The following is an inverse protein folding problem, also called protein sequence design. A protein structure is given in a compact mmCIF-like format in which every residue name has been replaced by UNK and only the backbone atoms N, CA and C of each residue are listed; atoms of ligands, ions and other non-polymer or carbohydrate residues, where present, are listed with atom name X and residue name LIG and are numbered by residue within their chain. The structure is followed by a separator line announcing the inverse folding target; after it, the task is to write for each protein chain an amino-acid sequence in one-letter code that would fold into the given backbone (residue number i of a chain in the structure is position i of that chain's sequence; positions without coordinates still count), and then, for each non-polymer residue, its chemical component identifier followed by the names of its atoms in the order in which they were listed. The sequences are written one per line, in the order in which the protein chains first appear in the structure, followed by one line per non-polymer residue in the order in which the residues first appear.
data_IF_425011621296
#
_entry.id   IF_425011621296
#
_cell.length_a   1.000
_cell.length_b   1.000
_cell.length_c   1.000
_cell.angle_alpha   90.00
_cell.angle_beta   90.00
_cell.angle_gamma   90.00
#
_symmetry.space_group_name_H-M   'P 1'
#
loop_
_entity.id
_entity.type
_entity.pdbx_description
1 polymer ?
#
# COMPACT_ATOMS: atom_id res chain seq x y z
N UNK A 1 52.66 -18.44 29.13
CA UNK A 1 52.24 -17.11 28.13
C UNK A 1 50.65 -17.42 28.01
N UNK A 2 50.47 -16.87 28.71
CA UNK A 2 49.05 -16.43 28.10
C UNK A 2 48.41 -14.97 26.82
N UNK A 3 48.05 -15.84 25.98
CA UNK A 3 47.62 -14.54 24.89
C UNK A 3 46.09 -13.98 25.57
N UNK A 4 46.60 -12.95 26.01
CA UNK A 4 44.96 -11.93 25.76
C UNK A 4 45.04 -11.45 24.46
N UNK A 5 43.68 -11.88 24.28
CA UNK A 5 43.31 -11.28 22.61
C UNK A 5 42.60 -9.99 23.21
N UNK A 6 43.23 -9.06 22.71
CA UNK A 6 42.81 -7.65 22.75
C UNK A 6 41.89 -7.31 21.84
N UNK A 7 40.51 -7.14 22.70
CA UNK A 7 39.49 -6.73 22.13
C UNK A 7 39.76 -5.36 21.69
N UNK A 8 39.75 -5.08 20.12
CA UNK A 8 40.04 -3.81 19.43
C UNK A 8 38.91 -3.34 20.05
N UNK A 9 38.43 -2.29 20.75
CA UNK A 9 37.22 -1.36 20.68
C UNK A 9 37.18 -0.98 19.28
N UNK A 10 36.30 -1.07 19.11
CA UNK A 10 35.72 -0.84 17.51
C UNK A 10 35.29 0.75 17.50
N UNK A 11 35.71 1.65 17.06
CA UNK A 11 35.50 3.23 16.67
C UNK A 11 33.85 3.28 16.40
N UNK A 12 33.54 4.88 16.79
CA UNK A 12 32.00 5.09 16.70
C UNK A 12 31.65 4.84 15.73
N UNK A 13 31.79 4.83 14.73
CA UNK A 13 31.95 4.51 13.11
C UNK A 13 31.72 3.41 13.13
N UNK A 14 32.47 2.55 12.96
CA UNK A 14 32.32 1.03 13.30
C UNK A 14 31.06 0.71 13.96
N UNK A 15 31.16 0.92 15.15
CA UNK A 15 29.44 0.22 16.17
C UNK A 15 28.28 0.78 15.49
N UNK A 16 28.06 2.10 14.80
CA UNK A 16 27.59 2.55 14.02
C UNK A 16 26.87 1.73 12.79
N UNK A 17 27.55 1.70 12.04
CA UNK A 17 27.37 0.65 10.54
C UNK A 17 26.98 -0.80 11.26
N UNK A 18 28.03 -1.15 12.57
CA UNK A 18 27.33 -2.78 12.81
C UNK A 18 26.03 -2.66 13.20
N UNK A 19 25.21 -1.86 14.10
CA UNK A 19 24.29 -1.31 15.06
C UNK A 19 23.63 -1.12 13.74
N UNK A 20 23.23 -0.19 12.62
CA UNK A 20 22.17 -0.21 11.73
C UNK A 20 21.91 -1.65 10.85
N UNK A 21 22.91 -2.58 10.42
CA UNK A 21 23.02 -3.54 9.70
C UNK A 21 22.23 -4.51 10.58
N UNK A 22 22.69 -4.70 12.18
CA UNK A 22 21.88 -5.74 12.77
C UNK A 22 21.03 -5.55 12.44
N UNK A 23 20.01 -3.97 13.26
CA UNK A 23 18.61 -3.83 13.33
C UNK A 23 18.15 -4.07 12.17
N UNK A 24 18.38 -3.85 10.76
CA UNK A 24 17.66 -3.58 9.40
C UNK A 24 17.44 -5.18 9.38
N UNK A 25 18.74 -5.62 9.40
CA UNK A 25 18.58 -7.91 9.18
C UNK A 25 17.79 -8.97 9.87
N UNK A 26 17.67 -7.90 11.73
CA UNK A 26 16.38 -8.32 12.52
C UNK A 26 15.51 -7.90 12.02
N UNK A 27 14.86 -6.56 12.17
CA UNK A 27 13.52 -6.26 11.75
C UNK A 27 12.99 -6.08 10.63
N UNK A 28 13.49 -5.56 9.45
CA UNK A 28 13.04 -5.54 7.63
C UNK A 28 12.69 -6.90 7.71
N UNK A 29 13.26 -7.13 7.52
CA UNK A 29 13.21 -8.70 7.15
C UNK A 29 11.28 -9.62 7.24
N UNK A 30 11.53 -9.55 8.89
CA UNK A 30 10.15 -9.58 9.28
C UNK A 30 8.80 -9.03 9.47
N UNK A 31 9.16 -7.41 9.23
CA UNK A 31 8.67 -6.13 8.89
C UNK A 31 7.81 -7.02 7.53
N UNK A 32 8.51 -6.61 6.60
CA UNK A 32 7.98 -7.54 4.88
C UNK A 32 7.33 -8.35 4.88
N UNK A 33 7.71 -9.69 5.93
CA UNK A 33 6.84 -11.06 5.77
C UNK A 33 5.30 -10.68 6.34
N UNK A 34 5.40 -9.95 7.42
CA UNK A 34 3.68 -9.36 7.68
C UNK A 34 3.18 -8.35 7.20
N UNK A 35 3.94 -7.90 6.33
CA UNK A 35 3.20 -7.05 4.83
C UNK A 35 2.53 -7.65 3.85
N UNK A 36 3.56 -8.62 3.51
CA UNK A 36 3.68 -9.48 2.45
C UNK A 36 2.07 -10.01 2.80
N UNK A 37 1.90 -10.99 4.21
CA UNK A 37 0.64 -11.47 4.31
C UNK A 37 -0.77 -10.53 4.89
N UNK A 38 -0.49 -9.65 4.80
CA UNK A 38 -1.43 -8.49 4.68
C UNK A 38 -2.03 -7.81 3.56
N UNK A 39 -1.28 -8.01 2.46
CA UNK A 39 -1.29 -7.59 1.02
C UNK A 39 -1.81 -8.85 0.36
N UNK A 40 -1.83 -10.29 1.12
CA UNK A 40 -2.41 -11.50 0.23
C UNK A 40 -3.44 -11.38 0.38
N UNK A 41 -4.24 -11.07 1.87
CA UNK A 41 -5.34 -11.06 2.35
C UNK A 41 -6.09 -9.88 1.44
N UNK A 42 -5.58 -8.40 1.24
CA UNK A 42 -6.31 -7.62 0.21
C UNK A 42 -6.43 -7.97 -0.94
N UNK A 43 -5.44 -8.76 -1.52
CA UNK A 43 -5.86 -8.79 -3.01
C UNK A 43 -6.93 -10.42 -2.94
N UNK A 44 -6.97 -11.20 -2.30
CA UNK A 44 -7.53 -12.47 -2.16
C UNK A 44 -9.07 -12.55 -1.99
N UNK A 45 -9.72 -11.13 -1.36
CA UNK A 45 -11.20 -10.70 -1.69
C UNK A 45 -11.52 -11.30 -2.89
N UNK A 46 -11.00 -10.19 -3.76
CA UNK A 46 -10.85 -10.56 -5.32
C UNK A 46 -11.14 -11.11 -5.98
N UNK A 47 -9.74 -12.47 -5.78
CA UNK A 47 -10.54 -13.96 -6.15
C UNK A 47 -11.50 -15.00 -5.40
N UNK A 48 -11.69 -14.27 -4.14
CA UNK A 48 -12.79 -15.15 -3.51
C UNK A 48 -13.82 -14.81 -4.02
N UNK A 49 -14.48 -13.46 -4.83
CA UNK A 49 -15.58 -12.96 -5.27
C UNK A 49 -15.90 -14.13 -6.26
N UNK A 50 -14.93 -14.43 -6.75
CA UNK A 50 -15.49 -15.44 -8.10
C UNK A 50 -16.17 -16.94 -7.58
N UNK A 51 -15.79 -17.66 -6.59
CA UNK A 51 -16.43 -18.44 -5.91
C UNK A 51 -17.83 -18.04 -5.24
N UNK A 52 -17.36 -16.89 -4.42
CA UNK A 52 -18.90 -16.13 -3.87
C UNK A 52 -19.67 -16.15 -3.95
N UNK A 53 -19.38 -15.03 -5.45
CA UNK A 53 -20.86 -14.74 -6.46
C UNK A 53 -21.77 -15.51 -6.69
N UNK A 54 -21.18 -16.80 -6.98
CA UNK A 54 -21.99 -18.44 -7.24
C UNK A 54 -22.63 -18.59 -5.91
N UNK A 55 -21.84 -19.16 -4.94
CA UNK A 55 -22.35 -19.85 -3.67
C UNK A 55 -23.56 -18.95 -2.86
N UNK A 56 -23.29 -17.53 -2.55
CA UNK A 56 -24.38 -17.02 -1.73
C UNK A 56 -24.82 -15.61 -2.75
N UNK A 57 -24.87 -15.97 -3.93
CA UNK A 57 -25.85 -15.41 -5.09
C UNK A 57 -25.48 -13.76 -4.81
N UNK A 58 -24.55 -13.46 -4.94
CA UNK A 58 -24.46 -11.91 -5.03
C UNK A 58 -24.01 -11.52 -6.11
N UNK A 59 -24.71 -10.38 -6.28
CA UNK A 59 -24.52 -9.46 -7.65
C UNK A 59 -23.04 -8.40 -7.31
N UNK A 60 -22.66 -8.23 -8.48
CA UNK A 60 -21.14 -7.07 -8.40
C UNK A 60 -21.66 -5.66 -7.70
N UNK A 61 -22.70 -5.41 -7.57
CA UNK A 61 -23.32 -4.43 -6.76
C UNK A 61 -22.79 -4.93 -5.07
N UNK A 62 -23.21 -5.81 -4.88
CA UNK A 62 -23.03 -6.53 -3.50
C UNK A 62 -21.86 -6.81 -3.07
N UNK A 63 -20.65 -7.43 -3.82
CA UNK A 63 -19.51 -7.38 -3.88
C UNK A 63 -18.51 -6.56 -3.90
N UNK A 64 -19.07 -5.15 -4.89
CA UNK A 64 -18.46 -3.98 -4.64
C UNK A 64 -18.08 -3.33 -3.02
N UNK A 65 -19.66 -3.04 -3.24
CA UNK A 65 -20.29 -2.93 -1.94
C UNK A 65 -19.16 -3.47 -0.58
N UNK A 66 -19.18 -4.48 -0.76
CA UNK A 66 -18.73 -5.47 0.37
C UNK A 66 -17.07 -5.36 0.69
N UNK A 67 -16.41 -4.88 -0.69
CA UNK A 67 -14.86 -4.48 -0.85
C UNK A 67 -15.02 -3.02 -0.41
N UNK A 68 -15.75 -2.31 -0.50
CA UNK A 68 -15.90 -0.94 0.14
C UNK A 68 -15.86 -0.74 1.62
N UNK A 69 -16.70 -1.66 2.20
CA UNK A 69 -17.14 -1.63 3.56
C UNK A 69 -15.72 -1.82 4.47
N UNK A 70 -14.20 -2.18 3.71
CA UNK A 70 -13.72 -2.76 4.29
C UNK A 70 -12.26 -1.58 4.34
N UNK A 71 -12.54 -0.42 3.43
CA UNK A 71 -12.07 0.99 3.70
C UNK A 71 -12.82 1.55 4.42
N UNK A 72 -13.90 1.64 4.55
CA UNK A 72 -15.04 2.77 5.78
C UNK A 72 -14.11 2.36 6.74
N UNK A 73 -14.20 0.96 7.40
CA UNK A 73 -13.72 0.12 8.83
C UNK A 73 -11.85 1.13 8.62
N UNK A 74 -10.85 0.69 7.94
CA UNK A 74 -10.16 0.78 7.44
C UNK A 74 -9.74 2.77 8.07
N UNK A 75 -10.19 3.47 7.26
CA UNK A 75 -10.27 4.94 7.28
C UNK A 75 -10.90 5.56 8.93
N UNK A 76 -11.88 4.71 9.02
CA UNK A 76 -12.17 5.01 10.46
C UNK A 76 -10.88 4.84 11.56
N UNK A 77 -10.73 4.12 11.70
CA UNK A 77 -9.89 3.91 12.43
C UNK A 77 -8.11 3.81 12.31
N UNK A 78 -7.44 4.43 10.84
CA UNK A 78 -6.16 4.62 10.99
C UNK A 78 -5.69 5.25 11.88
N UNK A 79 -6.27 6.92 12.08
CA UNK A 79 -5.39 7.75 12.83
C UNK A 79 -5.39 7.29 14.50
N UNK A 80 -6.17 6.54 14.90
CA UNK A 80 -6.59 6.12 16.55
C UNK A 80 -5.19 4.97 16.40
N UNK A 81 -5.65 4.25 15.26
CA UNK A 81 -4.34 3.07 15.51
C UNK A 81 -3.37 3.73 15.65
N UNK A 82 -2.60 4.45 14.68
CA UNK A 82 -1.53 4.70 14.39
C UNK A 82 -1.07 5.55 16.28
N UNK A 83 -1.82 6.40 17.13
CA UNK A 83 -1.46 6.82 18.10
C UNK A 83 -1.13 5.56 18.90
N UNK A 84 -2.28 4.48 19.24
CA UNK A 84 -2.53 3.08 20.04
C UNK A 84 -0.89 2.79 19.85
N UNK A 85 -0.12 2.58 18.92
CA UNK A 85 1.29 2.10 18.63
C UNK A 85 2.28 3.09 19.47
N UNK A 86 2.00 4.70 19.27
CA UNK A 86 3.24 5.26 19.82
C UNK A 86 2.99 5.18 21.04
N UNK A 87 1.37 5.30 21.70
CA UNK A 87 1.58 5.62 23.15
C UNK A 87 1.46 4.85 24.24
N UNK A 88 1.06 3.44 23.74
CA UNK A 88 1.08 2.23 24.33
C UNK A 88 2.37 1.24 24.22
N UNK A 89 2.53 0.09 23.21
CA UNK A 89 3.53 -0.42 23.05
C UNK A 89 3.44 -0.98 21.45
N UNK A 90 4.18 -0.81 20.73
CA UNK A 90 4.31 -0.74 18.91
C UNK A 90 4.42 -2.40 18.83
N UNK A 91 5.28 -3.39 19.85
CA UNK A 91 5.34 -4.24 19.64
C UNK A 91 3.99 -5.37 19.83
N UNK A 92 3.01 -4.52 20.86
CA UNK A 92 1.80 -5.83 21.66
C UNK A 92 1.04 -5.02 20.53
N UNK A 93 0.80 -3.34 20.22
CA UNK A 93 -0.17 -2.99 19.09
C UNK A 93 -0.04 -4.06 17.88
N UNK A 94 1.10 -3.95 16.92
CA UNK A 94 1.02 -4.59 15.98
C UNK A 94 0.63 -5.83 15.86
N UNK A 95 0.99 -6.79 17.26
CA UNK A 95 0.59 -7.78 17.43
C UNK A 95 -0.59 -8.65 17.84
N UNK A 96 -1.50 -7.62 18.26
CA UNK A 96 -2.70 -7.54 18.27
C UNK A 96 -3.48 -7.70 17.22
N UNK A 97 -3.63 -6.60 16.52
CA UNK A 97 -3.70 -5.87 14.88
C UNK A 97 -3.86 -6.59 14.35
N UNK A 98 -2.78 -7.79 14.07
CA UNK A 98 -2.67 -8.84 13.30
C UNK A 98 -3.12 -10.20 13.66
N UNK A 99 -3.34 -10.29 15.20
CA UNK A 99 -4.45 -11.08 15.42
C UNK A 99 -5.82 -10.66 15.26
N UNK A 100 -6.29 -9.87 15.91
CA UNK A 100 -7.66 -9.42 15.88
C UNK A 100 -8.12 -9.55 13.51
N UNK A 101 -7.47 -9.13 13.25
CA UNK A 101 -7.68 -8.92 11.49
C UNK A 101 -7.26 -10.22 11.33
N UNK A 102 -6.19 -11.54 11.55
CA UNK A 102 -6.35 -12.23 11.40
C UNK A 102 -7.72 -13.69 11.53
N UNK A 103 -8.03 -13.04 12.74
CA UNK A 103 -9.26 -13.71 12.82
C UNK A 103 -10.72 -13.43 12.75
N UNK A 104 -10.95 -12.17 12.23
CA UNK A 104 -11.76 -11.32 11.40
C UNK A 104 -11.24 -12.27 9.65
N UNK A 105 -10.32 -12.13 9.35
CA UNK A 105 -10.14 -12.96 8.07
C UNK A 105 -10.67 -14.41 7.64
N UNK A 106 -10.55 -15.19 8.82
CA UNK A 106 -11.16 -16.39 8.97
C UNK A 106 -12.53 -16.32 9.40
N UNK A 107 -13.53 -15.26 10.14
CA UNK A 107 -14.35 -15.16 10.09
C UNK A 107 -15.06 -14.74 8.37
N UNK A 108 -14.49 -14.47 7.99
CA UNK A 108 -14.88 -13.73 7.09
C UNK A 108 -15.27 -14.66 6.13
N UNK A 109 -14.42 -16.38 6.25
CA UNK A 109 -14.64 -17.76 5.38
C UNK A 109 -16.30 -18.06 5.81
N UNK A 110 -16.38 -17.83 6.79
CA UNK A 110 -17.76 -18.50 7.44
C UNK A 110 -18.91 -17.58 7.15
N UNK A 111 -18.64 -16.78 6.02
CA UNK A 111 -20.20 -15.92 5.84
C UNK A 111 -21.52 -16.43 5.15
N UNK A 112 -22.01 -16.42 5.22
CA UNK A 112 -23.80 -16.94 4.79
C UNK A 112 -24.51 -16.32 3.95
N UNK A 113 -24.48 -14.75 4.40
CA UNK A 113 -25.48 -13.90 3.83
C UNK A 113 -24.28 -12.80 3.22
N UNK A 114 -25.07 -11.52 2.14
CA UNK A 114 -24.39 -10.43 2.28
C UNK A 114 -24.19 -9.81 3.53
N UNK A 115 -25.21 -9.51 4.02
CA UNK A 115 -25.15 -8.76 5.60
C UNK A 115 -23.83 -8.98 6.26
N UNK A 116 -23.49 -10.56 6.74
CA UNK A 116 -22.58 -11.34 7.21
C UNK A 116 -21.43 -10.79 6.64
N UNK A 117 -21.06 -10.93 5.00
CA UNK A 117 -20.16 -9.94 4.62
C UNK A 117 -19.80 -8.90 4.99
N UNK A 118 -20.68 -7.86 4.90
CA UNK A 118 -20.73 -6.41 4.97
C UNK A 118 -19.79 -6.26 6.21
N UNK A 119 -20.40 -6.85 7.58
CA UNK A 119 -20.45 -6.36 8.43
C UNK A 119 -18.90 -6.98 8.86
N UNK A 120 -18.62 -8.32 8.27
CA UNK A 120 -17.32 -9.20 8.31
C UNK A 120 -15.99 -8.15 7.55
N UNK A 121 -16.12 -7.53 6.51
CA UNK A 121 -15.41 -6.49 5.91
C UNK A 121 -15.06 -5.50 6.60
N UNK A 122 -16.38 -5.04 7.38
CA UNK A 122 -16.32 -3.62 7.93
C UNK A 122 -15.19 -4.08 9.23
N UNK A 123 -15.50 -5.05 10.17
CA UNK A 123 -14.87 -5.51 10.94
C UNK A 123 -13.08 -5.82 10.42
N UNK A 124 -12.95 -6.39 9.97
CA UNK A 124 -11.77 -6.69 9.28
C UNK A 124 -11.12 -5.25 8.97
N UNK A 125 -11.47 -4.25 8.40
CA UNK A 125 -11.09 -2.96 8.03
C UNK A 125 -10.91 -2.35 9.19
N UNK A 126 -11.68 -2.43 10.35
CA UNK A 126 -11.27 -1.72 11.87
C UNK A 126 -10.20 -2.27 12.37
N UNK A 127 -10.66 -3.58 12.13
CA UNK A 127 -9.10 -4.53 12.66
C UNK A 127 -7.57 -4.21 12.67
N UNK A 128 -7.50 -3.85 10.53
CA UNK A 128 -6.35 -3.78 10.43
C UNK A 128 -5.83 -2.39 10.01
N UNK A 129 -6.58 -1.58 9.96
CA UNK A 129 -6.51 -0.03 10.03
C UNK A 129 -4.80 0.65 10.77
N UNK A 130 -4.74 -0.14 12.11
CA UNK A 130 -3.28 0.46 12.69
C UNK A 130 -1.99 0.15 12.30
N UNK A 131 -2.57 -1.28 11.33
CA UNK A 131 -1.02 -2.02 11.04
C UNK A 131 -0.38 -0.94 10.09
N UNK A 132 -0.69 -0.67 9.35
CA UNK A 132 0.30 0.00 8.50
C UNK A 132 0.99 1.59 9.16
N UNK A 133 0.04 2.27 9.17
CA UNK A 133 0.60 3.82 10.18
C UNK A 133 1.59 2.87 11.88
N UNK A 134 0.77 1.94 12.32
CA UNK A 134 2.10 1.53 13.43
C UNK A 134 3.19 1.14 12.73
N UNK A 135 3.21 0.55 11.86
CA UNK A 135 4.44 -0.11 11.18
C UNK A 135 5.76 1.23 10.82
N UNK A 136 5.04 2.28 10.26
CA UNK A 136 5.96 3.03 10.12
C UNK A 136 6.34 4.08 11.24
N UNK A 137 5.25 3.98 12.29
CA UNK A 137 5.80 4.67 13.82
C UNK A 137 6.59 4.01 14.43
N UNK A 138 6.72 3.00 14.60
CA UNK A 138 7.70 1.54 14.85
C UNK A 138 9.11 1.86 14.01
N UNK A 139 8.67 1.93 12.49
CA UNK A 139 10.53 1.80 11.80
C UNK A 139 10.82 3.56 12.23
N UNK A 140 9.85 4.35 13.16
CA UNK A 140 10.31 5.74 13.24
C UNK A 140 11.02 5.88 14.79
N UNK A 141 10.79 4.53 15.25
CA UNK A 141 11.80 4.27 16.76
C UNK A 141 13.04 3.51 16.41
N UNK A 142 13.53 2.77 15.10
CA UNK A 142 14.58 2.00 15.34
C UNK A 142 15.71 2.81 13.89
N UNK A 143 14.97 3.50 12.88
CA UNK A 143 15.99 4.08 12.16
C UNK A 143 16.16 5.38 12.02
N UNK A 144 17.44 6.19 11.92
CA UNK A 144 17.75 7.22 11.88
C UNK A 144 16.71 7.88 10.28
N UNK A 145 16.30 9.37 10.44
CA UNK A 145 15.47 9.92 8.93
C UNK A 145 16.78 10.02 7.67
N UNK A 146 18.04 9.28 7.65
CA UNK A 146 19.00 8.86 6.66
C UNK A 146 17.92 7.81 6.10
N UNK A 147 18.07 6.67 6.95
CA UNK A 147 17.85 5.21 6.92
C UNK A 147 16.45 5.02 7.06
N UNK A 148 15.53 5.87 6.95
CA UNK A 148 14.00 5.30 7.50
C UNK A 148 13.45 5.40 6.14
N UNK A 149 13.63 5.85 5.02
CA UNK A 149 13.69 6.25 3.57
C UNK A 149 13.35 4.81 3.00
N UNK A 150 14.72 4.14 3.34
CA UNK A 150 15.35 3.10 2.38
C UNK A 150 14.32 1.92 3.41
N UNK A 151 14.24 2.14 4.71
CA UNK A 151 13.67 0.69 5.52
C UNK A 151 12.02 0.98 5.50
N UNK A 152 11.28 2.22 4.90
CA UNK A 152 10.30 2.12 4.18
C UNK A 152 9.98 1.31 2.88
N UNK A 153 10.84 2.05 1.87
CA UNK A 153 10.60 1.27 0.44
C UNK A 153 10.93 -0.06 0.78
N UNK A 154 11.87 -0.99 1.70
CA UNK A 154 11.81 -2.20 1.65
C UNK A 154 10.63 -2.58 1.99
N UNK A 155 9.97 -2.18 3.46
CA UNK A 155 8.79 -2.69 3.53
C UNK A 155 7.41 -2.41 2.90
N UNK A 156 7.60 -1.58 1.76
CA UNK A 156 6.57 -1.31 0.80
C UNK A 156 6.33 -1.78 -0.06
N UNK A 157 7.96 -2.54 -0.88
CA UNK A 157 8.47 -3.43 -1.50
C UNK A 157 7.63 -4.55 -1.76
N UNK A 158 6.48 -4.62 -0.29
CA UNK A 158 6.20 -5.99 0.15
C UNK A 158 4.66 -6.21 -0.97
N UNK A 159 4.21 -5.35 -0.82
CA UNK A 159 2.86 -4.60 -1.75
C UNK A 159 2.87 -5.57 -3.23
N UNK A 160 3.73 -5.04 -4.22
CA UNK A 160 3.75 -5.67 -5.19
C UNK A 160 4.07 -7.22 -5.33
N UNK A 161 5.00 -7.78 -4.45
CA UNK A 161 5.51 -9.19 -4.66
C UNK A 161 4.33 -10.11 -3.60
N UNK A 162 3.77 -9.14 -2.83
CA UNK A 162 2.25 -9.88 -2.04
C UNK A 162 1.18 -10.33 -3.17
N UNK A 163 1.20 -9.03 -4.80
CA UNK A 163 0.00 -9.65 -5.90
C UNK A 163 0.73 -10.82 -6.60
N UNK A 164 1.99 -10.62 -6.95
CA UNK A 164 2.46 -11.56 -7.84
C UNK A 164 2.36 -12.72 -7.26
N UNK A 165 2.41 -13.02 -5.54
CA UNK A 165 2.24 -14.71 -5.38
C UNK A 165 0.27 -14.74 -4.70
N UNK A 166 -0.32 -13.85 -4.68
CA UNK A 166 -1.64 -14.15 -3.97
C UNK A 166 -2.43 -14.70 -5.18
N UNK A 167 -1.96 -13.90 -6.48
CA UNK A 167 -2.83 -14.68 -7.36
C UNK A 167 -2.87 -15.45 -7.95
N UNK A 168 -1.95 -16.43 -8.22
CA UNK A 168 -1.84 -17.78 -8.26
C UNK A 168 -2.37 -18.88 -7.61
N UNK A 169 -2.29 -18.40 -5.84
CA UNK A 169 -2.46 -19.05 -5.00
C UNK A 169 -3.45 -19.15 -4.50
N UNK A 170 -3.99 -17.79 -4.75
CA UNK A 170 -5.67 -17.53 -4.44
C UNK A 170 -6.64 -18.20 -5.71
N UNK A 171 -6.05 -18.10 -7.31
CA UNK A 171 -6.89 -18.78 -8.10
C UNK A 171 -7.14 -20.14 -8.05
N UNK A 172 -5.68 -20.94 -7.30
CA UNK A 172 -5.74 -22.40 -7.35
C UNK A 172 -6.64 -23.21 -5.98
N UNK A 173 -6.45 -21.75 -5.00
CA UNK A 173 -7.16 -22.09 -4.09
C UNK A 173 -8.76 -22.66 -4.03
N UNK A 174 -9.61 -21.37 -4.90
CA UNK A 174 -10.75 -20.96 -4.77
C UNK A 174 -11.53 -22.10 -6.04
N UNK A 175 -10.16 -22.32 -6.78
CA UNK A 175 -11.04 -23.38 -7.99
C UNK A 175 -10.81 -24.81 -7.30
N UNK A 176 -11.03 -24.90 -6.18
CA UNK A 176 -11.17 -26.37 -5.70
C UNK A 176 -11.51 -26.36 -4.49
N UNK A 177 -12.50 -27.22 -4.32
CA UNK A 177 -13.36 -27.74 -2.96
C UNK A 177 -12.47 -28.90 -1.73
N UNK A 178 -12.22 -28.28 -0.51
CA UNK A 178 -11.57 -29.42 0.32
C UNK A 178 -12.69 -29.89 1.26
N UNK A 179 -13.09 -31.09 1.43
CA UNK A 179 -13.49 -31.74 2.27
C UNK A 179 -15.22 -31.01 2.31
N UNK A 180 -15.57 -31.35 1.44
CA UNK A 180 -16.72 -30.94 0.85
C UNK A 180 -17.36 -28.85 1.20
N UNK A 181 -15.91 -28.50 1.41
CA UNK A 181 -15.97 -27.07 1.28
C UNK A 181 -15.75 -26.44 0.10
N UNK A 182 -16.44 -25.30 -0.07
CA UNK A 182 -15.90 -24.19 -1.20
C UNK A 182 -14.55 -23.52 -1.09
N UNK A 183 -13.70 -23.72 -1.85
CA UNK A 183 -12.69 -22.94 -1.88
C UNK A 183 -12.00 -21.58 -1.56
N UNK A 184 -13.24 -20.36 -1.92
CA UNK A 184 -13.11 -19.24 -1.16
C UNK A 184 -13.14 -19.26 0.28
N UNK A 185 -14.04 -20.27 1.10
CA UNK A 185 -13.48 -20.04 2.42
C UNK A 185 -12.65 -20.50 2.72
N UNK A 186 -11.73 -21.59 2.66
CA UNK A 186 -10.80 -22.06 2.37
C UNK A 186 -9.44 -20.59 2.45
N UNK A 187 -9.58 -20.48 1.02
CA UNK A 187 -8.70 -19.22 0.87
C UNK A 187 -8.94 -17.92 1.93
N UNK A 188 -10.17 -17.70 2.64
CA UNK A 188 -9.42 -16.77 3.84
C UNK A 188 -9.38 -17.10 5.08
N UNK A 189 -9.72 -18.87 5.55
CA UNK A 189 -9.37 -19.59 6.81
C UNK A 189 -7.59 -19.60 6.41
N UNK A 190 -7.07 -19.85 5.43
CA UNK A 190 -5.37 -19.99 5.10
C UNK A 190 -4.59 -18.85 4.93
N UNK A 191 -5.52 -18.02 4.86
CA UNK A 191 -4.44 -16.65 5.04
C UNK A 191 -4.72 -15.69 6.31
N UNK A 192 -5.81 -16.13 6.90
CA UNK A 192 -5.92 -15.60 8.49
C UNK A 192 -5.29 -16.36 9.58
N UNK A 193 -5.28 -17.61 9.12
CA UNK A 193 -4.18 -18.57 9.98
C UNK A 193 -2.46 -18.02 10.22
N UNK A 194 -2.03 -17.52 8.96
CA UNK A 194 -0.61 -17.30 9.46
C UNK A 194 -0.64 -15.82 10.04
N UNK A 195 -1.63 -14.67 9.55
CA UNK A 195 -1.64 -13.63 10.21
C UNK A 195 -1.57 -13.64 11.78
N UNK A 196 -2.72 -14.61 12.33
CA UNK A 196 -3.04 -15.27 13.71
C UNK A 196 -1.24 -15.28 14.31
N UNK A 197 -1.20 -16.48 13.64
CA UNK A 197 0.47 -16.57 14.45
C UNK A 197 1.62 -16.16 13.71
N UNK A 198 1.48 -15.39 12.93
CA UNK A 198 2.49 -13.98 13.38
C UNK A 198 2.21 -12.52 13.76
N UNK A 199 0.94 -12.54 14.18
CA UNK A 199 1.05 -11.96 15.07
C UNK A 199 1.54 -12.05 16.63
N UNK A 200 1.26 -13.74 17.10
CA UNK A 200 1.57 -13.97 18.32
C UNK A 200 2.85 -14.27 18.14
N UNK A 201 3.76 -14.62 17.17
CA UNK A 201 5.14 -13.94 17.05
C UNK A 201 5.92 -12.70 16.95
N UNK A 202 5.06 -12.00 16.18
CA UNK A 202 5.49 -10.34 16.86
C UNK A 202 5.23 -10.32 17.85
N UNK A 203 4.51 -9.93 18.45
CA UNK A 203 4.37 -9.67 20.26
C UNK A 203 5.18 -10.28 21.12
N UNK A 204 6.31 -11.13 20.88
CA UNK A 204 7.24 -11.56 21.60
C UNK A 204 8.71 -11.53 20.97
N UNK A 205 8.77 -11.02 19.80
CA UNK A 205 9.95 -11.05 18.65
C UNK A 205 10.47 -9.97 18.65
N UNK A 206 9.34 -8.76 18.08
CA UNK A 206 9.34 -7.14 17.97
C UNK A 206 9.66 -6.44 19.63
N UNK A 207 10.63 -5.50 19.35
CA UNK A 207 11.05 -5.09 20.66
C UNK A 207 10.41 -3.20 20.50
N UNK A 208 9.91 -2.54 21.61
CA UNK A 208 9.40 -1.28 21.13
C UNK A 208 10.49 -0.07 21.31
N UNK A 209 11.36 -0.30 21.80
CA UNK A 209 12.45 0.63 21.52
C UNK A 209 13.83 0.17 21.99
N UNK A 210 14.95 0.64 21.11
CA UNK A 210 16.49 0.20 21.38
C UNK A 210 17.18 0.26 22.75
N UNK A 211 16.40 0.96 23.84
CA UNK A 211 17.02 0.60 25.21
C UNK A 211 16.44 -1.06 25.66
N UNK A 212 15.36 -0.88 25.31
CA UNK A 212 14.75 -2.90 25.52
C UNK A 212 15.79 -3.69 24.84
N UNK A 213 16.71 -3.07 23.99
CA UNK A 213 16.97 -4.41 22.98
C UNK A 213 18.15 -5.13 23.62
N UNK A 214 17.61 -6.36 24.50
CA UNK A 214 18.84 -7.37 24.69
C UNK A 214 19.79 -8.06 23.96
N UNK A 215 18.87 -7.95 22.41
CA UNK A 215 20.04 -8.38 21.39
C UNK A 215 20.99 -7.34 20.80
N UNK A 216 20.89 -6.19 20.96
CA UNK A 216 22.12 -5.30 20.90
C UNK A 216 22.99 -5.31 22.12
N UNK A 217 24.20 -5.13 21.75
CA UNK A 217 25.32 -5.11 22.48
C UNK A 217 25.34 -3.73 23.59
N UNK A 218 26.12 -3.29 25.12
CA UNK A 218 25.72 -2.27 25.24
C UNK A 218 26.23 -1.12 24.87
N UNK A 219 27.41 -0.93 23.74
CA UNK A 219 27.79 -0.09 23.17
C UNK A 219 26.58 0.25 21.64
N UNK A 220 26.28 -1.08 21.48
CA UNK A 220 25.19 -0.59 20.39
C UNK A 220 23.70 -0.09 20.54
N UNK A 221 23.72 0.05 21.68
CA UNK A 221 22.08 0.29 22.57
C UNK A 221 22.41 1.88 22.59
N UNK A 222 23.77 2.21 23.55
CA UNK A 222 23.91 3.34 24.05
C UNK A 222 24.20 4.26 22.67
N UNK A 223 24.91 4.07 21.41
CA UNK A 223 24.92 4.60 19.99
C UNK A 223 23.16 5.08 19.51
N UNK A 224 22.61 3.78 19.41
CA UNK A 224 21.29 4.15 19.01
C UNK A 224 20.40 4.73 19.93
N UNK A 225 20.60 5.16 20.98
CA UNK A 225 19.73 6.36 22.08
C UNK A 225 20.34 6.84 21.67
N UNK A 226 21.75 7.59 21.68
CA UNK A 226 22.06 8.86 21.79
C UNK A 226 21.67 9.42 20.39
N UNK A 227 21.91 8.66 18.93
CA UNK A 227 21.69 8.59 17.62
C UNK A 227 20.05 9.66 18.01
N UNK A 228 18.69 8.64 18.44
CA UNK A 228 17.30 8.82 17.99
C UNK A 228 17.23 10.38 19.28
N UNK A 229 17.78 10.06 20.46
CA UNK A 229 18.02 11.37 21.01
C UNK A 229 18.40 13.22 20.25
N UNK A 230 19.00 12.76 19.24
CA UNK A 230 19.76 13.55 18.73
C UNK A 230 18.61 14.43 17.64
N UNK A 231 17.81 13.48 17.05
CA UNK A 231 17.14 13.49 16.12
C UNK A 231 15.69 13.95 16.42
N UNK A 232 15.32 13.39 18.16
CA UNK A 232 14.21 14.21 18.09
C UNK A 232 14.13 15.34 18.66
N UNK A 233 15.58 15.92 18.99
CA UNK A 233 15.80 17.40 19.47
C UNK A 233 15.44 18.34 18.81
N UNK A 234 15.69 17.93 17.31
CA UNK A 234 15.81 18.89 16.16
C UNK A 234 14.29 18.62 15.32
N UNK A 235 13.61 17.82 16.06
CA UNK A 235 11.74 17.43 15.03
C UNK A 235 11.57 18.48 16.22
N UNK A 236 11.45 18.41 17.14
CA UNK A 236 10.62 19.50 18.02
C UNK A 236 10.37 21.22 17.72
N UNK A 237 10.94 21.81 16.75
CA UNK A 237 10.99 23.02 16.63
C UNK A 237 10.63 23.30 15.07
N UNK A 238 9.18 22.56 14.95
CA UNK A 238 8.38 22.39 13.85
C UNK A 238 7.09 21.99 14.18
N UNK A 239 6.39 22.59 14.91
CA UNK A 239 4.90 23.01 14.80
C UNK A 239 4.06 24.11 15.19
N UNK A 240 3.51 24.29 13.96
CA UNK A 240 3.03 25.46 13.68
C UNK A 240 2.35 25.48 12.34
N UNK A 241 1.12 25.46 12.41
CA UNK A 241 -0.41 25.95 11.17
C UNK A 241 -0.63 24.71 10.43
N UNK A 242 -1.33 23.79 10.88
CA UNK A 242 -1.84 22.38 10.42
C UNK A 242 -3.42 23.22 9.60
N UNK A 243 -4.12 23.89 10.06
CA UNK A 243 -5.47 24.09 9.36
C UNK A 243 -5.43 25.09 8.14
N UNK A 244 -4.44 25.49 7.90
CA UNK A 244 -3.93 25.78 6.27
C UNK A 244 -4.06 25.36 5.22
N UNK A 245 -3.36 23.51 5.63
CA UNK A 245 -3.07 23.04 4.71
C UNK A 245 -4.12 22.42 3.73
N UNK A 246 -5.56 22.31 4.62
CA UNK A 246 -6.65 21.80 4.00
C UNK A 246 -6.87 22.76 2.67
N UNK A 247 -6.74 23.96 2.49
CA UNK A 247 -7.29 24.78 2.27
C UNK A 247 -6.59 25.19 0.90
N UNK A 248 -5.16 24.71 1.06
CA UNK A 248 -3.81 24.98 -0.51
C UNK A 248 -4.51 24.16 -1.51
N UNK A 249 -4.94 25.20 -2.24
CA UNK A 249 -4.52 24.31 -3.69
C UNK A 249 -3.99 23.24 -4.26
N UNK A 250 -2.36 23.23 -4.18
CA UNK A 250 -1.46 22.37 -4.31
C UNK A 250 -2.03 20.96 -4.05
N UNK A 251 -2.11 21.78 -2.16
CA UNK A 251 -2.62 19.78 -1.36
C UNK A 251 -4.29 19.36 -2.19
N UNK A 252 -5.05 19.95 -2.28
CA UNK A 252 -6.04 19.88 -2.94
C UNK A 252 -5.86 19.68 -4.27
N UNK A 253 -5.23 19.51 -5.17
CA UNK A 253 -5.09 18.96 -6.80
C UNK A 253 -4.01 17.60 -6.49
N UNK A 254 -3.29 17.38 -5.47
CA UNK A 254 -2.54 16.59 -5.25
C UNK A 254 -3.50 15.85 -4.82
N UNK A 255 -4.50 15.97 -3.70
CA UNK A 255 -5.21 15.14 -3.15
C UNK A 255 -6.06 14.13 -3.80
N UNK A 256 -6.55 15.39 -5.07
CA UNK A 256 -7.62 14.92 -6.23
C UNK A 256 -7.08 13.84 -6.86
N UNK A 257 -6.33 14.10 -7.83
CA UNK A 257 -4.96 13.38 -8.38
C UNK A 257 -4.60 11.76 -7.75
N UNK A 258 -4.58 12.03 -6.57
CA UNK A 258 -4.14 10.68 -6.04
C UNK A 258 -5.81 9.76 -5.78
N UNK A 259 -6.42 10.48 -5.13
CA UNK A 259 -8.27 9.65 -5.35
C UNK A 259 -8.18 9.14 -6.64
N UNK A 260 -8.25 10.10 -7.69
CA UNK A 260 -8.72 9.39 -9.08
C UNK A 260 -7.76 8.44 -9.76
N UNK A 261 -6.51 8.55 -9.42
CA UNK A 261 -5.45 7.30 -9.73
C UNK A 261 -5.76 6.18 -8.71
N UNK A 262 -5.91 6.30 -7.44
CA UNK A 262 -6.14 5.21 -6.89
C UNK A 262 -7.97 4.58 -6.98
N UNK A 263 -8.83 5.38 -7.58
CA UNK A 263 -10.03 5.07 -8.22
C UNK A 263 -9.56 3.90 -8.74
N UNK A 264 -9.00 4.15 -9.84
CA UNK A 264 -8.43 3.17 -11.17
C UNK A 264 -8.13 2.13 -10.44
N UNK A 265 -7.04 2.00 -9.53
CA UNK A 265 -5.95 0.97 -8.85
C UNK A 265 -6.41 -0.21 -7.88
N UNK A 266 -7.64 0.61 -7.45
CA UNK A 266 -8.34 -0.21 -6.26
C UNK A 266 -9.53 -1.07 -7.17
N UNK A 267 -10.02 -0.23 -7.94
CA UNK A 267 -10.89 -0.96 -8.26
C UNK A 267 -10.94 -1.78 -9.58
N UNK A 268 -9.72 -1.80 -10.38
CA UNK A 268 -9.12 -2.44 -11.38
C UNK A 268 -8.68 -3.52 -10.61
N UNK A 269 -7.74 -3.45 -9.45
CA UNK A 269 -7.26 -4.60 -8.81
C UNK A 269 -8.37 -5.93 -7.98
N UNK A 270 -9.25 -5.07 -7.45
CA UNK A 270 -10.75 -5.70 -7.22
C UNK A 270 -11.53 -6.58 -8.33
N UNK A 271 -11.64 -6.06 -9.37
CA UNK A 271 -12.39 -6.24 -10.56
C UNK A 271 -11.68 -6.93 -11.49
N UNK A 272 -10.18 -6.99 -11.60
CA UNK A 272 -9.27 -7.75 -12.49
C UNK A 272 -9.77 -9.42 -12.55
N UNK A 273 -9.94 -10.47 -11.85
CA UNK A 273 -10.44 -11.72 -11.48
C UNK A 273 -11.42 -12.33 -12.26
N UNK A 274 -12.94 -11.36 -11.99
CA UNK A 274 -13.91 -11.24 -12.71
C UNK A 274 -13.88 -10.87 -13.68
N UNK A 275 -13.50 -10.32 -14.36
CA UNK A 275 -13.10 -9.25 -15.47
C UNK A 275 -12.87 -10.56 -16.81
N UNK A 276 -11.57 -10.97 -16.30
CA UNK A 276 -10.91 -11.60 -16.97
C UNK A 276 -11.36 -13.25 -17.10
N UNK A 277 -12.18 -13.65 -16.17
CA UNK A 277 -13.01 -14.59 -16.02
C UNK A 277 -14.00 -14.36 -17.30
N UNK A 278 -15.09 -13.59 -16.80
CA UNK A 278 -15.89 -13.36 -17.91
C UNK A 278 -15.90 -12.98 -19.31
N UNK A 279 -14.58 -12.52 -19.38
CA UNK A 279 -14.05 -12.23 -21.19
C UNK A 279 -13.69 -13.79 -21.83
N UNK A 280 -12.64 -14.53 -20.99
CA UNK A 280 -12.11 -15.85 -21.26
C UNK A 280 -12.72 -17.04 -20.85
N UNK A 281 -13.83 -17.21 -20.24
CA UNK A 281 -13.96 -18.34 -19.38
C UNK A 281 -13.74 -19.56 -18.59
N UNK A 282 -12.00 -18.88 -18.35
CA UNK A 282 -11.07 -19.55 -17.93
C UNK A 282 -11.20 -20.27 -16.70
N UNK A 283 -10.64 -21.45 -15.88
CA UNK A 283 -10.97 -21.84 -14.91
C UNK A 283 -10.26 -20.90 -13.90
N UNK A 284 -10.78 -20.86 -12.58
CA UNK A 284 -10.38 -19.84 -11.26
C UNK A 284 -8.72 -20.23 -11.36
N UNK A 285 -8.03 -20.85 -11.48
CA UNK A 285 -6.60 -21.64 -11.61
C UNK A 285 -6.10 -20.98 -12.61
N UNK A 286 -6.58 -20.82 -13.76
CA UNK A 286 -5.82 -20.34 -14.68
C UNK A 286 -6.14 -18.64 -14.64
N UNK A 287 -7.30 -17.80 -14.13
CA UNK A 287 -7.32 -16.65 -13.92
C UNK A 287 -6.42 -16.42 -12.72
N UNK A 288 -5.88 -16.92 -11.69
CA UNK A 288 -4.40 -16.97 -11.14
C UNK A 288 -3.53 -16.31 -11.67
N UNK A 289 -3.27 -17.39 -12.43
CA UNK A 289 -1.97 -17.84 -12.84
C UNK A 289 -2.00 -16.53 -14.42
N UNK A 290 -2.57 -16.11 -14.86
CA UNK A 290 -2.70 -15.12 -15.91
C UNK A 290 -2.81 -14.11 -15.19
N UNK A 291 -3.71 -13.60 -14.36
CA UNK A 291 -3.82 -12.58 -13.51
C UNK A 291 -2.48 -11.96 -12.78
N UNK A 292 -1.38 -13.01 -12.78
CA UNK A 292 0.02 -12.34 -12.40
C UNK A 292 0.53 -11.35 -13.46
N UNK A 293 0.39 -11.51 -14.81
CA UNK A 293 0.93 -10.83 -15.59
C UNK A 293 0.96 -9.26 -15.49
N UNK A 294 -0.51 -8.60 -15.01
CA UNK A 294 -0.60 -7.52 -15.21
C UNK A 294 -0.29 -7.01 -13.72
N UNK A 295 -0.12 -7.85 -12.64
CA UNK A 295 1.03 -7.29 -11.17
C UNK A 295 2.55 -7.23 -11.57
N UNK A 296 2.83 -8.36 -12.05
CA UNK A 296 4.25 -8.33 -12.64
C UNK A 296 4.77 -7.08 -13.01
N UNK A 297 3.96 -7.28 -14.22
CA UNK A 297 4.18 -5.79 -15.43
C UNK A 297 4.70 -4.55 -14.70
N UNK A 298 3.26 -4.07 -14.04
CA UNK A 298 3.35 -3.41 -12.65
C UNK A 298 4.11 -2.86 -12.02
N UNK A 299 4.54 -4.11 -11.33
CA UNK A 299 5.48 -4.17 -10.45
C UNK A 299 7.22 -3.12 -11.38
N UNK A 300 7.54 -4.01 -12.47
CA UNK A 300 8.37 -3.44 -13.24
C UNK A 300 8.24 -2.33 -13.84
N UNK A 301 7.33 -1.82 -14.05
CA UNK A 301 6.84 -0.35 -14.44
C UNK A 301 7.11 0.17 -13.08
N UNK A 302 6.70 -0.21 -12.19
CA UNK A 302 6.34 1.05 -11.16
C UNK A 302 8.58 1.55 -10.93
N UNK A 303 9.42 0.51 -10.64
CA UNK A 303 10.93 0.59 -10.40
C UNK A 303 11.32 1.35 -11.70
N UNK A 304 11.28 0.68 -13.05
CA UNK A 304 11.58 1.50 -14.13
C UNK A 304 11.23 3.30 -14.10
N UNK A 305 10.05 3.48 -14.12
CA UNK A 305 9.04 4.44 -14.06
C UNK A 305 9.78 5.74 -12.74
N UNK A 306 9.90 5.47 -11.89
CA UNK A 306 10.97 5.42 -10.51
C UNK A 306 12.03 6.33 -10.41
N UNK A 307 12.78 4.84 -11.58
CA UNK A 307 14.45 4.95 -11.52
C UNK A 307 14.32 6.24 -12.71
N UNK A 308 13.93 6.37 -13.60
CA UNK A 308 13.98 7.01 -15.01
C UNK A 308 13.27 8.74 -14.69
N UNK A 309 12.18 8.62 -14.04
CA UNK A 309 12.07 10.10 -12.79
C UNK A 309 12.39 10.79 -12.02
N UNK A 310 13.84 9.98 -11.32
CA UNK A 310 14.90 10.26 -10.61
C UNK A 310 16.03 10.91 -11.67
N UNK A 311 16.17 10.03 -12.27
CA UNK A 311 17.47 10.33 -13.10
C UNK A 311 17.11 11.69 -13.83
N UNK A 312 15.97 11.85 -14.61
CA UNK A 312 15.40 12.86 -15.85
C UNK A 312 15.17 14.05 -14.34
N UNK A 313 15.01 13.99 -13.44
CA UNK A 313 14.72 14.68 -12.55
C UNK A 313 12.86 15.74 -12.57
N UNK A 314 11.93 15.01 -13.45
CA UNK A 314 11.24 14.90 -14.25
C UNK A 314 9.67 13.89 -13.30
N UNK A 315 8.80 14.54 -12.96
CA UNK A 315 8.25 14.12 -12.15
C UNK A 315 7.00 14.22 -12.71
N UNK A 316 6.34 15.05 -13.45
CA UNK A 316 4.81 15.19 -13.94
C UNK A 316 4.54 14.13 -14.94
N UNK A 317 5.27 14.09 -15.85
CA UNK A 317 5.22 13.30 -17.15
C UNK A 317 5.00 12.21 -16.75
N UNK A 318 6.18 11.57 -15.43
CA UNK A 318 6.11 9.95 -15.01
C UNK A 318 5.16 9.78 -14.16
N UNK A 319 4.59 10.93 -13.69
CA UNK A 319 2.83 10.49 -12.58
C UNK A 319 1.65 10.33 -13.98
N UNK A 320 2.15 11.30 -15.29
CA UNK A 320 0.87 11.25 -16.15
C UNK A 320 0.79 10.27 -16.75
N UNK A 321 1.80 9.52 -17.50
CA UNK A 321 2.15 8.70 -18.54
C UNK A 321 1.50 7.26 -18.03
N UNK A 322 1.27 6.69 -16.86
CA UNK A 322 0.90 5.92 -16.48
C UNK A 322 -0.53 5.71 -16.31
N UNK A 323 -1.04 6.78 -15.87
CA UNK A 323 -2.27 7.10 -15.88
C UNK A 323 -3.00 7.31 -17.23
N UNK A 324 -2.28 7.88 -18.61
CA UNK A 324 -2.90 7.77 -19.77
C UNK A 324 -2.86 6.43 -20.46
N UNK A 325 -1.60 5.34 -19.98
CA UNK A 325 -1.89 3.91 -20.35
C UNK A 325 -2.99 2.94 -19.43
N UNK A 326 -3.64 3.43 -18.17
CA UNK A 326 -4.66 2.95 -18.38
C UNK A 326 -5.38 3.29 -18.71
N UNK A 327 -6.18 4.90 -19.18
CA UNK A 327 -7.02 4.98 -19.74
C UNK A 327 -7.35 4.60 -21.28
N UNK A 328 -5.76 4.60 -21.97
CA UNK A 328 -5.93 3.43 -23.10
C UNK A 328 -6.14 2.25 -22.90
N UNK A 329 -5.78 1.01 -21.94
CA UNK A 329 -6.30 0.23 -21.30
C UNK A 329 -8.11 0.27 -21.27
N UNK A 330 -8.32 0.97 -20.64
CA UNK A 330 -9.65 0.94 -20.31
C UNK A 330 -10.75 0.84 -21.54
N UNK A 331 -9.99 2.04 -22.08
CA UNK A 331 -11.03 2.25 -23.43
C UNK A 331 -10.43 1.27 -24.79
N UNK A 332 -9.89 0.66 -24.25
CA UNK A 332 -9.54 -0.80 -25.54
C UNK A 332 -10.37 -1.65 -24.93
N UNK A 333 -10.61 -2.27 -23.82
CA UNK A 333 -11.92 -3.29 -23.30
C UNK A 333 -12.70 -2.71 -23.48
N UNK A 334 -13.67 -1.41 -23.52
CA UNK A 334 -14.46 -1.14 -24.32
C UNK A 334 -15.26 -1.74 -25.36
N UNK A 335 -14.19 -2.44 -26.16
CA UNK A 335 -14.54 -2.07 -27.32
C UNK A 335 -14.43 -4.15 -27.37
N UNK A 336 -14.13 -4.55 -26.37
CA UNK A 336 -14.51 -6.24 -25.47
C UNK A 336 -14.01 -6.74 -26.47
N UNK A 337 -12.42 -6.98 -27.01
CA UNK A 337 -11.70 -7.86 -27.60
C UNK A 337 -12.37 -9.17 -27.09
N UNK A 338 -12.10 -10.29 -28.31
CA UNK A 338 -12.05 -11.29 -28.15
C UNK A 338 -10.74 -12.36 -28.14
N UNK A 339 -10.10 -11.68 -28.20
CA UNK A 339 -8.48 -12.44 -27.90
C UNK A 339 -8.35 -12.32 -26.41
N UNK A 340 -7.79 -13.12 -25.90
CA UNK A 340 -7.01 -13.76 -24.77
C UNK A 340 -6.26 -12.68 -24.49
N UNK A 341 -5.13 -12.79 -25.61
CA UNK A 341 -3.86 -11.65 -25.62
C UNK A 341 -3.97 -10.79 -25.24
N UNK A 342 -4.78 -9.74 -26.58
CA UNK A 342 -5.58 -8.60 -26.09
C UNK A 342 -5.90 -7.82 -25.05
N UNK A 343 -6.76 -8.66 -24.18
CA UNK A 343 -7.24 -8.77 -23.07
C UNK A 343 -6.54 -8.41 -22.19
N UNK A 344 -5.53 -9.38 -22.21
CA UNK A 344 -4.66 -9.31 -20.81
C UNK A 344 -3.46 -8.48 -20.91
N UNK A 345 -3.09 -7.63 -22.79
CA UNK A 345 -2.07 -6.42 -22.70
C UNK A 345 -2.87 -5.28 -22.01
N UNK A 346 -4.10 -5.00 -22.85
CA UNK A 346 -4.97 -4.08 -21.79
C UNK A 346 -5.03 -3.94 -20.75
N UNK A 347 -5.49 -5.10 -19.88
CA UNK A 347 -5.18 -5.56 -18.13
C UNK A 347 -4.38 -4.61 -17.96
N UNK A 348 -2.92 -5.41 -18.33
CA UNK A 348 -1.86 -4.96 -17.65
C UNK A 348 -1.70 -3.19 -18.45
N UNK A 349 -2.39 -2.49 -19.39
CA UNK A 349 -1.54 -1.28 -19.33
C UNK A 349 -2.42 -0.50 -18.64
N UNK A 350 -3.87 -0.96 -17.61
CA UNK A 350 -4.78 -0.44 -16.48
C UNK A 350 -3.94 -0.49 -15.63
N UNK A 351 -2.94 -1.75 -15.09
CA UNK A 351 -2.46 -2.17 -13.96
C UNK A 351 -1.30 -1.37 -14.02
N UNK A 352 -0.53 -0.90 -14.57
CA UNK A 352 0.76 -0.05 -14.89
C UNK A 352 0.05 1.65 -13.92
N UNK A 353 -1.03 1.76 -13.74
CA UNK A 353 -1.62 3.13 -12.95
C UNK A 353 -0.85 2.82 -11.74
N UNK A 354 -0.40 1.85 -10.82
CA UNK A 354 0.27 1.51 -9.65
C UNK A 354 1.86 2.61 -9.89
N UNK A 355 2.27 2.37 -11.04
CA UNK A 355 3.89 3.57 -11.20
C UNK A 355 3.72 4.86 -11.36
N UNK A 356 2.51 5.26 -10.93
CA UNK A 356 2.10 6.76 -10.58
C UNK A 356 3.10 6.95 -9.16
N UNK A 357 3.23 6.12 -8.66
CA UNK A 357 3.37 6.08 -6.80
C UNK A 357 4.56 7.31 -7.03
N UNK A 358 5.71 6.30 -7.21
CA UNK A 358 6.97 7.39 -7.16
C UNK A 358 6.68 8.46 -7.70
N UNK A 359 7.02 8.84 -9.13
CA UNK A 359 7.31 10.26 -9.22
C UNK A 359 5.62 11.43 -8.32
N UNK A 360 5.26 10.46 -8.19
CA UNK A 360 3.40 11.44 -7.61
C UNK A 360 4.01 11.93 -6.17
N UNK A 361 4.95 11.02 -5.14
CA UNK A 361 5.39 11.18 -4.14
C UNK A 361 6.56 11.69 -4.06
N UNK A 362 7.09 11.67 -4.89
CA UNK A 362 8.42 12.41 -5.28
C UNK A 362 8.02 14.18 -5.12
N UNK A 363 6.91 14.44 -6.22
CA UNK A 363 6.54 15.04 -6.42
C UNK A 363 5.71 16.50 -5.32
N UNK A 364 5.12 15.27 -4.75
CA UNK A 364 4.23 15.93 -3.77
C UNK A 364 5.15 16.86 -2.33
N UNK A 365 6.23 15.63 -1.81
CA UNK A 365 6.71 16.29 -0.93
C UNK A 365 8.15 17.60 -1.76
N UNK A 366 8.03 17.74 -3.03
CA UNK A 366 8.92 18.81 -3.22
C UNK A 366 7.90 19.91 -3.31
N UNK A 367 6.28 19.80 -3.69
CA UNK A 367 5.65 21.10 -3.85
C UNK A 367 4.83 21.47 -2.28
N UNK A 368 5.13 20.80 -1.09
CA UNK A 368 5.04 21.17 -0.05
C UNK A 368 6.08 21.85 1.08
N UNK A 369 5.20 22.57 1.86
CA UNK A 369 6.40 23.14 2.46
C UNK A 369 6.73 22.26 3.90
N UNK A 370 7.92 21.95 4.21
CA UNK A 370 8.69 21.27 5.19
C UNK A 370 7.79 21.01 6.83
N UNK A 371 7.07 22.27 7.05
CA UNK A 371 6.44 22.55 8.39
C UNK A 371 5.30 21.96 8.12
N UNK A 372 4.28 22.14 7.26
CA UNK A 372 3.13 21.52 6.51
C UNK A 372 2.97 19.92 5.41
N UNK A 373 4.23 20.02 5.33
CA UNK A 373 4.23 18.51 4.81
C UNK A 373 3.69 16.90 4.91
N UNK A 374 3.87 16.51 6.39
CA UNK A 374 3.03 15.46 7.14
C UNK A 374 1.43 15.64 7.04
N UNK A 375 1.18 16.81 7.32
CA UNK A 375 -0.34 16.99 7.85
C UNK A 375 -0.77 16.75 6.26
N UNK A 376 -0.04 17.02 5.09
CA UNK A 376 -0.87 17.56 3.37
C UNK A 376 -0.57 16.09 3.32
N UNK A 377 0.37 15.07 3.30
CA UNK A 377 0.45 13.65 2.98
C UNK A 377 -0.35 13.31 4.01
N UNK A 378 -0.38 13.36 4.92
CA UNK A 378 -1.83 12.28 5.71
C UNK A 378 -2.96 13.27 5.03
N UNK A 379 -3.47 14.08 4.82
CA UNK A 379 -4.68 14.49 3.88
C UNK A 379 -4.68 13.46 2.92
N UNK A 380 -3.85 14.00 1.83
CA UNK A 380 -3.66 13.05 0.23
C UNK A 380 -3.66 11.96 0.57
N UNK A 381 -3.61 11.09 1.51
CA UNK A 381 -3.01 9.50 1.87
C UNK A 381 -4.99 9.11 2.32
N UNK A 382 -5.09 9.89 2.97
CA UNK A 382 -6.45 9.87 3.64
C UNK A 382 -8.00 10.12 2.65
N UNK A 383 -7.57 10.91 1.90
CA UNK A 383 -8.26 11.38 0.31
C UNK A 383 -8.37 10.59 -0.66
N UNK A 384 -7.00 9.55 -0.99
CA UNK A 384 -6.65 8.44 -1.46
C UNK A 384 -7.39 7.25 -1.42
N UNK A 385 -7.89 6.78 0.02
CA UNK A 385 -8.31 5.86 0.95
C UNK A 385 -9.49 5.46 0.59
N UNK A 386 -10.23 6.48 0.68
CA UNK A 386 -11.88 6.93 -0.25
C UNK A 386 -12.01 6.49 -1.82
N UNK A 387 -11.31 6.06 -2.34
CA UNK A 387 -10.86 5.65 -3.72
C UNK A 387 -11.01 4.10 -3.35
N UNK A 388 -10.65 3.82 -2.56
CA UNK A 388 -10.56 2.18 -2.34
C UNK A 388 -12.08 1.58 -1.91
N UNK A 389 -12.74 2.69 -1.34
CA UNK A 389 -14.53 2.45 -1.43
C UNK A 389 -15.29 2.56 -2.90
N UNK A 390 -14.91 3.39 -2.89
CA UNK A 390 -15.27 4.35 -4.62
C UNK A 390 -15.31 3.31 -5.81
N UNK A 391 -13.81 2.99 -6.09
CA UNK A 391 -13.46 2.41 -7.33
C UNK A 391 -14.48 0.67 -7.55
N UNK A 392 -13.90 -0.14 -6.09
CA UNK A 392 -14.89 -1.33 -6.08
C UNK A 392 -16.25 -1.26 -6.54
N UNK A 393 -17.02 -0.22 -5.37
CA UNK A 393 -18.42 -0.25 -5.34
C UNK A 393 -18.98 0.80 -6.73
N UNK A 394 -18.22 1.88 -7.64
CA UNK A 394 -18.84 2.45 -8.85
C UNK A 394 -18.41 1.24 -10.09
N UNK A 395 -17.53 0.37 -10.19
CA UNK A 395 -17.56 -0.40 -11.26
C UNK A 395 -18.29 -1.56 -10.98
N UNK A 396 -18.95 -1.99 -9.77
CA UNK A 396 -19.48 -3.06 -9.14
C UNK A 396 -21.15 -2.79 -9.50
N UNK A 397 -21.04 -1.39 -9.11
CA UNK A 397 -22.53 -0.79 -9.28
C UNK A 397 -23.34 -0.56 -10.51
N UNK A 398 -22.11 0.02 -11.49
CA UNK A 398 -22.31 0.07 -13.51
C UNK A 398 -22.48 -1.13 -13.61
N UNK A 399 -21.66 -2.26 -13.35
CA UNK A 399 -21.79 -4.00 -13.63
C UNK A 399 -23.22 -4.28 -14.12
N UNK A 400 -23.45 -4.26 -12.55
CA UNK A 400 -25.06 -4.84 -12.08
C UNK A 400 -26.16 -4.15 -12.84
N UNK A 401 -25.94 -2.74 -12.91
CA UNK A 401 -27.10 -1.63 -13.43
C UNK A 401 -26.61 -1.99 -15.55
N UNK A 402 -25.72 -2.12 -15.87
CA UNK A 402 -25.28 -2.60 -17.48
C UNK A 402 -25.42 -3.87 -18.09
N UNK A 403 -25.09 -4.51 -17.02
CA UNK A 403 -24.69 -5.98 -17.42
C UNK A 403 -23.58 -6.25 -17.80
N UNK A 404 -22.41 -5.57 -17.70
CA UNK A 404 -21.05 -5.55 -18.38
C UNK A 404 -20.28 -4.54 -17.81
N UNK A 405 -18.75 -4.12 -17.40
CA UNK A 405 -17.63 -3.84 -17.15
C UNK A 405 -17.93 -2.78 -18.12
N UNK A 406 -18.23 -2.53 -18.85
CA UNK A 406 -18.29 -1.73 -19.73
C UNK A 406 -18.28 0.09 -19.67
N UNK A 407 -19.23 0.58 -18.60
CA UNK A 407 -19.40 1.59 -18.14
C UNK A 407 -18.60 1.78 -17.28
N UNK A 408 -18.20 1.02 -16.23
CA UNK A 408 -16.92 0.79 -15.60
C UNK A 408 -15.81 1.36 -16.07
N UNK A 409 -15.48 0.68 -17.06
CA UNK A 409 -14.28 1.13 -17.99
C UNK A 409 -14.49 2.62 -18.51
N UNK A 410 -15.42 2.89 -18.74
CA UNK A 410 -15.54 4.24 -19.23
C UNK A 410 -15.08 5.27 -18.48
N UNK A 411 -15.83 5.05 -16.77
CA UNK A 411 -15.87 5.78 -15.69
C UNK A 411 -13.87 6.07 -14.93
N UNK A 412 -13.28 4.44 -15.54
CA UNK A 412 -11.75 4.74 -15.00
C UNK A 412 -11.51 5.21 -16.11
N UNK A 413 -11.43 5.33 -17.08
CA UNK A 413 -11.16 6.57 -18.17
C UNK A 413 -10.91 7.84 -18.03
N UNK A 414 -12.37 8.48 -17.98
CA UNK A 414 -12.50 9.75 -17.17
C UNK A 414 -11.96 10.18 -16.16
N UNK A 415 -11.53 9.03 -14.86
CA UNK A 415 -10.76 9.45 -13.93
C UNK A 415 -9.15 9.47 -14.32
N UNK A 416 -8.91 8.76 -15.32
CA UNK A 416 -7.66 8.57 -16.03
C UNK A 416 -7.06 10.24 -16.45
N UNK A 417 -8.10 10.85 -17.17
CA UNK A 417 -8.10 11.98 -17.77
C UNK A 417 -7.94 13.26 -17.05
N UNK A 418 -9.13 12.80 -16.13
CA UNK A 418 -9.02 14.10 -14.83
C UNK A 418 -7.64 14.11 -13.92
N UNK A 419 -7.15 12.73 -13.63
CA UNK A 419 -5.73 12.79 -13.12
C UNK A 419 -4.82 13.41 -13.47
N UNK A 420 -4.90 13.37 -14.97
CA UNK A 420 -3.45 13.75 -15.41
C UNK A 420 -4.07 15.20 -15.89
N UNK A 421 -4.99 15.89 -15.98
CA UNK A 421 -5.31 17.29 -16.00
C UNK A 421 -4.88 17.95 -14.58
N UNK A 422 -5.39 17.01 -13.72
CA UNK A 422 -5.33 17.37 -12.00
C UNK A 422 -3.50 17.82 -12.25
N UNK A 423 -3.08 16.53 -12.49
CA UNK A 423 -1.36 17.06 -12.48
C UNK A 423 -0.85 17.94 -13.39
N UNK A 424 -1.03 18.11 -14.61
CA UNK A 424 -0.80 19.31 -15.18
C UNK A 424 -1.00 20.70 -14.92
N UNK A 425 -2.42 20.75 -14.10
CA UNK A 425 -2.43 21.88 -13.36
C UNK A 425 -1.64 22.93 -12.18
N UNK A 426 -0.89 21.42 -11.73
CA UNK A 426 0.16 21.49 -10.61
C UNK A 426 0.75 22.37 -10.74
N UNK A 427 2.00 23.36 -9.88
CA UNK A 427 3.17 23.82 -10.73
C UNK A 427 4.38 23.59 -11.10
N UNK A 428 4.85 23.70 -11.91
CA UNK A 428 6.11 22.95 -13.00
C UNK A 428 6.66 23.05 -11.31
N UNK A 429 7.70 21.76 -11.18
CA UNK A 429 8.84 21.37 -10.27
C UNK A 429 10.33 21.64 -10.92
N UNK A 430 10.38 22.61 -12.27
CA UNK A 430 11.47 22.81 -12.62
C UNK A 430 12.38 23.20 -12.54
N UNK A 431 13.84 23.17 -12.72
CA UNK A 431 15.11 23.95 -12.37
C UNK A 431 14.98 25.63 -12.52
N UNK A 432 13.98 26.13 -12.41
CA UNK A 432 13.55 27.88 -12.36
C UNK A 432 13.55 28.57 -11.35
N UNK A 433 13.37 27.44 -10.03
CA UNK A 433 13.29 27.84 -9.02
C UNK A 433 14.49 28.19 -8.16
N UNK A 434 15.96 27.87 -8.49
CA UNK A 434 17.46 27.62 -7.99
C UNK A 434 17.87 29.32 -8.66
N UNK A 435 17.17 30.06 -9.93
CA UNK A 435 18.00 30.96 -10.81
C UNK A 435 17.12 32.47 -10.34
N UNK A 436 16.49 32.63 -9.42
CA UNK A 436 16.09 34.07 -8.72
C UNK A 436 16.27 34.44 -7.36
N UNK A 437 17.77 33.79 -6.95
CA UNK A 437 18.34 35.18 -5.97
C UNK A 437 19.30 36.06 -6.92
N UNK A 438 19.20 36.94 -6.85
CA UNK A 438 20.40 37.71 -7.21
C UNK A 438 20.69 38.04 -6.21
N UNK A 439 22.48 37.60 -5.92
CA UNK A 439 23.47 37.67 -5.06
C UNK A 439 23.80 39.35 -5.68
N UNK A 440 23.02 40.62 -4.84
CA UNK A 440 23.18 41.62 -4.93
C UNK A 440 24.71 41.50 -3.70
N UNK A 441 25.59 41.50 -4.16
CA UNK A 441 26.91 41.84 -3.83
C UNK A 441 26.90 43.15 -3.69
N UNK A 442 26.78 44.21 -2.86
CA UNK A 442 27.03 45.50 -2.91
C UNK A 442 28.15 45.03 -1.39
N UNK A 443 29.36 45.41 -2.47
CA UNK A 443 30.31 46.05 -1.48
C UNK A 443 30.33 47.56 -1.69
N UNK A 444 30.99 47.83 -0.55
CA UNK A 444 32.38 48.41 -0.63
C UNK A 444 33.58 48.21 0.77
#
# INVERSE_FOLDING_TARGET
MSFQASSIALGPVEVGQRTRRRIALRLLPFLFLLYVINYIDRTSVAFAALGMSSDLRLSDRTLGLAAGMFFLGYIALQIPGANLVERWSARRAIGLVMIAWGCATVLTGLVHTASQLYSARLVLGLAEAGFFPGVIVYLSHWFSRADRAKATAYFMAAIPISQVIASPMAGWIVGHSFAGVQGWRWLFMLEGLPAVVLGAIGYRYLTDRPGDARWLSPPQREWMIAKMHTEAALAAVQLSTIGRVFYSRVVLLLALAAFLNYFIGYGFTFWLPTMLQRQSALSDALVGVIGTVPYAAAFVAMLVNGWHSDKRMERRWHAAVPCLLAVIGALGLMARPQSLLIGVFLFTLIAMCVAFNPPFWAMATTLLESSTAPAAVGFINAVGAIAGFAGPYVLGYLSSRTGSFTAGMAAAALAGIAACFMLFSLPSTGLTALGRHPLSVDAP
#
